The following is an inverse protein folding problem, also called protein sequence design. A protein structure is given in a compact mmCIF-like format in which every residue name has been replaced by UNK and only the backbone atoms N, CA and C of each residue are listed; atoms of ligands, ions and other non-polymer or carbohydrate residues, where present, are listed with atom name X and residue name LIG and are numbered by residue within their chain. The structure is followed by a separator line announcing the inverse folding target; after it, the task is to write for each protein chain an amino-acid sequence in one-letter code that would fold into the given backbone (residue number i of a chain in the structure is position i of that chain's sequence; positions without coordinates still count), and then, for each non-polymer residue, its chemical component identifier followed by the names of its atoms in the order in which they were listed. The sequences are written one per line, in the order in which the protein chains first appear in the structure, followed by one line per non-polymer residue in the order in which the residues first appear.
data_IF_382399607394
#
_entry.id   IF_382399607394
#
_cell.length_a   1.000
_cell.length_b   1.000
_cell.length_c   1.000
_cell.angle_alpha   90.00
_cell.angle_beta   90.00
_cell.angle_gamma   90.00
#
_symmetry.space_group_name_H-M   'P 1'
#
loop_
_entity.id
_entity.type
_entity.pdbx_description
1 polymer ?
#
# COMPACT_ATOMS: atom_id res chain seq x y z
N UNK A 1 21.50 1.78 -23.61
CA UNK A 1 20.46 1.19 -22.70
C UNK A 1 20.13 2.36 -21.97
N UNK A 2 19.39 2.87 -21.74
CA UNK A 2 19.18 3.61 -19.93
C UNK A 2 18.99 2.65 -18.55
N UNK A 3 20.01 3.14 -17.69
CA UNK A 3 19.53 2.48 -16.56
C UNK A 3 17.95 2.33 -15.70
N UNK A 4 17.08 1.44 -15.58
CA UNK A 4 16.01 1.95 -14.88
C UNK A 4 16.63 1.42 -13.32
N UNK A 5 16.13 2.62 -12.93
CA UNK A 5 16.46 2.97 -11.28
C UNK A 5 14.91 2.34 -10.44
N UNK A 6 14.78 1.21 -9.64
CA UNK A 6 13.77 0.36 -9.04
C UNK A 6 13.87 0.63 -7.46
N UNK A 7 12.90 1.64 -7.07
CA UNK A 7 12.62 1.38 -5.58
C UNK A 7 11.80 0.70 -5.11
N UNK A 8 11.80 -0.43 -4.60
CA UNK A 8 10.92 -1.07 -3.75
C UNK A 8 10.24 -1.17 -2.46
N UNK A 9 8.99 -0.51 -2.49
CA UNK A 9 8.20 -0.27 -1.53
C UNK A 9 7.52 -2.07 -0.73
N UNK A 10 8.22 -2.79 0.03
CA UNK A 10 7.62 -4.17 0.51
C UNK A 10 6.94 -3.93 1.83
N UNK A 11 5.22 -3.93 1.74
CA UNK A 11 4.69 -3.81 3.03
C UNK A 11 4.39 -5.32 3.56
N UNK A 12 4.60 -6.41 2.54
CA UNK A 12 4.78 -7.97 2.95
C UNK A 12 5.23 -8.95 1.20
N UNK A 13 5.28 -10.19 2.04
CA UNK A 13 5.55 -10.88 0.86
C UNK A 13 4.60 -11.05 -0.32
N UNK A 14 3.25 -9.81 0.12
CA UNK A 14 2.44 -10.65 -1.02
C UNK A 14 2.34 -9.30 -1.27
N UNK A 15 2.56 -8.09 -1.17
CA UNK A 15 2.00 -6.51 -1.31
C UNK A 15 3.88 -5.94 -1.56
N UNK A 16 3.41 -5.61 -2.62
CA UNK A 16 4.75 -4.75 -2.78
C UNK A 16 4.23 -3.32 -3.57
N UNK A 17 5.17 -2.82 -3.88
CA UNK A 17 5.08 -1.30 -4.46
C UNK A 17 6.30 -0.94 -5.31
N UNK A 18 6.16 -0.63 -6.81
CA UNK A 18 7.76 -0.31 -7.20
C UNK A 18 7.47 1.00 -7.73
N UNK A 19 8.82 1.54 -7.22
CA UNK A 19 8.59 2.99 -8.22
C UNK A 19 9.61 3.06 -9.01
N UNK A 20 9.88 2.92 -10.39
CA UNK A 20 10.52 3.08 -11.57
C UNK A 20 10.72 4.04 -12.29
N UNK A 21 12.31 4.64 -12.11
CA UNK A 21 12.62 5.46 -13.00
C UNK A 21 13.10 5.14 -14.12
N UNK A 22 13.48 6.08 -15.28
CA UNK A 22 14.06 6.11 -16.29
C UNK A 22 14.54 7.57 -16.43
N UNK A 23 15.75 7.80 -17.53
CA UNK A 23 15.64 9.08 -17.89
C UNK A 23 14.50 10.29 -18.59
N UNK A 24 13.55 9.64 -18.85
CA UNK A 24 12.13 9.98 -19.72
C UNK A 24 11.14 10.53 -18.61
N UNK A 25 11.16 9.15 -17.76
CA UNK A 25 9.84 8.93 -17.14
C UNK A 25 9.73 8.01 -15.93
N UNK A 26 8.58 8.95 -15.19
CA UNK A 26 9.17 7.64 -13.89
C UNK A 26 7.64 6.97 -13.41
N UNK A 27 7.14 6.17 -12.76
CA UNK A 27 5.96 5.26 -13.05
C UNK A 27 6.13 4.29 -11.77
N UNK A 28 4.59 4.18 -11.28
CA UNK A 28 4.38 3.26 -10.37
C UNK A 28 4.04 1.71 -10.81
N UNK A 29 4.69 0.75 -10.47
CA UNK A 29 3.73 -0.57 -10.65
C UNK A 29 3.78 -1.26 -9.24
N UNK A 30 1.85 -1.81 -9.37
CA UNK A 30 1.45 -1.93 -8.38
C UNK A 30 1.59 -1.12 -7.15
N UNK A 31 0.15 -1.13 -6.96
CA UNK A 31 -0.28 -0.19 -5.31
C UNK A 31 -0.50 -1.02 -4.25
N UNK A 32 0.01 -2.22 -4.10
CA UNK A 32 -0.13 -3.58 -2.89
C UNK A 32 -0.16 -3.24 -1.74
N UNK A 33 -0.94 -3.12 -0.61
CA UNK A 33 -1.03 -2.49 0.67
C UNK A 33 -2.02 -3.59 1.11
N UNK A 34 -1.16 -4.04 2.34
CA UNK A 34 -2.25 -5.49 3.16
C UNK A 34 -3.55 -5.04 3.06
N UNK A 35 -4.42 -5.56 3.20
CA UNK A 35 -5.80 -5.49 4.15
C UNK A 35 -5.68 -5.08 5.50
N UNK A 36 -6.08 -4.03 6.07
CA UNK A 36 -6.04 -4.21 7.81
C UNK A 36 -6.15 -5.56 8.38
N UNK A 37 -6.59 -6.83 8.34
CA UNK A 37 -6.61 -7.98 8.69
C UNK A 37 -5.42 -8.11 8.28
N UNK A 38 -4.75 -8.80 7.08
CA UNK A 38 -3.64 -8.97 7.11
C UNK A 38 -2.52 -8.46 7.70
N UNK A 39 -2.67 -6.97 7.57
CA UNK A 39 -1.73 -6.43 8.13
C UNK A 39 -1.70 -6.48 9.93
N UNK A 40 -2.83 -6.82 9.97
CA UNK A 40 -2.76 -7.08 12.08
C UNK A 40 -2.15 -8.84 12.85
N UNK A 41 -2.47 -9.23 11.43
CA UNK A 41 -1.79 -10.49 11.27
C UNK A 41 -0.56 -10.94 11.60
N UNK A 42 0.20 -9.91 10.42
CA UNK A 42 1.74 -9.91 10.16
C UNK A 42 2.49 -9.12 11.28
N UNK A 43 1.76 -7.99 12.08
CA UNK A 43 2.29 -6.95 12.69
C UNK A 43 2.15 -7.62 14.18
N UNK A 44 1.26 -8.13 14.70
CA UNK A 44 1.14 -8.67 15.87
C UNK A 44 2.06 -9.73 16.50
N UNK A 45 3.01 -10.06 15.79
CA UNK A 45 4.45 -10.14 15.60
C UNK A 45 5.50 -9.67 16.11
N UNK A 46 5.21 -8.42 16.05
CA UNK A 46 6.37 -7.35 16.77
C UNK A 46 5.96 -6.69 17.81
N UNK A 47 4.43 -6.21 17.88
CA UNK A 47 3.78 -5.68 18.88
C UNK A 47 3.93 -6.38 20.38
N UNK A 48 3.68 -7.86 20.16
CA UNK A 48 3.82 -8.53 21.14
C UNK A 48 5.25 -8.62 21.96
N UNK A 49 6.23 -8.01 21.46
CA UNK A 49 7.26 -8.23 22.73
C UNK A 49 7.56 -6.83 23.98
N UNK A 50 6.78 -5.72 23.57
CA UNK A 50 6.42 -4.52 24.76
C UNK A 50 5.57 -4.01 25.13
N UNK A 51 3.61 -4.60 25.43
CA UNK A 51 2.85 -4.75 25.51
C UNK A 51 2.38 -5.90 25.95
N UNK A 52 2.16 -6.02 27.40
CA UNK A 52 0.91 -6.77 27.99
C UNK A 52 0.06 -7.37 27.28
N UNK A 53 -0.32 -8.56 26.66
CA UNK A 53 -1.20 -9.42 26.84
C UNK A 53 -2.15 -9.46 25.45
N UNK A 54 -1.83 -9.66 24.16
CA UNK A 54 -3.09 -10.16 23.21
C UNK A 54 -2.76 -11.43 23.07
N UNK A 55 -4.28 -12.11 23.49
CA UNK A 55 -4.26 -13.73 23.46
C UNK A 55 -5.01 -13.87 21.82
N UNK A 56 -4.72 -14.47 20.93
CA UNK A 56 -5.33 -15.05 20.09
C UNK A 56 -6.33 -16.03 20.48
N UNK A 57 -7.80 -15.81 20.69
CA UNK A 57 -8.95 -16.68 20.78
C UNK A 57 -10.11 -15.31 20.55
N UNK A 58 -10.89 -15.44 19.65
CA UNK A 58 -12.68 -15.04 19.55
C UNK A 58 -12.38 -13.00 19.09
N UNK A 59 -12.43 -13.37 17.95
CA UNK A 59 -12.94 -12.13 17.30
C UNK A 59 -12.42 -10.65 18.17
N UNK A 60 -12.15 -9.61 16.95
CA UNK A 60 -11.32 -8.14 17.63
C UNK A 60 -12.88 -7.57 18.16
N UNK A 61 -13.50 -7.87 19.41
CA UNK A 61 -14.53 -7.69 19.90
C UNK A 61 -14.67 -6.76 20.73
N UNK A 62 -13.88 -5.13 20.81
CA UNK A 62 -14.04 -4.37 21.81
C UNK A 62 -13.67 -3.11 20.09
N UNK A 63 -14.59 -2.04 20.47
CA UNK A 63 -14.40 -1.08 19.16
C UNK A 63 -13.69 -0.56 19.79
N UNK A 64 -12.97 -0.13 20.77
CA UNK A 64 -11.87 0.81 20.82
C UNK A 64 -10.45 0.21 20.50
N UNK A 65 -10.52 -1.14 20.44
CA UNK A 65 -8.65 -1.67 19.83
C UNK A 65 -9.21 -2.08 18.38
N UNK A 66 -10.22 -2.08 18.00
CA UNK A 66 -10.58 -1.36 15.81
C UNK A 66 -9.33 -0.27 15.67
N UNK A 67 -10.13 0.70 16.40
CA UNK A 67 -9.96 1.89 16.04
C UNK A 67 -8.40 2.65 16.29
N UNK A 68 -7.84 1.94 17.71
CA UNK A 68 -6.15 2.72 17.27
C UNK A 68 -5.46 1.72 16.59
N UNK A 69 -5.91 -0.12 15.83
CA UNK A 69 -5.43 -0.42 14.63
C UNK A 69 -5.30 0.20 14.01
N UNK A 70 -6.47 0.39 13.21
CA UNK A 70 -7.08 1.08 11.82
C UNK A 70 -5.95 2.60 12.31
N UNK A 71 -5.58 3.24 13.39
CA UNK A 71 -4.96 4.30 13.11
C UNK A 71 -3.23 4.10 12.72
N UNK A 72 -2.86 2.83 13.56
CA UNK A 72 -1.72 2.70 13.01
C UNK A 72 -1.20 1.94 11.36
N UNK A 73 -1.88 1.28 11.15
CA UNK A 73 -2.12 0.91 9.75
C UNK A 73 -2.32 1.98 8.90
N UNK A 74 -3.22 3.59 9.06
CA UNK A 74 -3.06 4.19 8.65
C UNK A 74 -1.81 5.34 8.55
N UNK A 75 -0.98 5.40 9.34
CA UNK A 75 0.19 5.73 10.10
C UNK A 75 1.01 5.29 8.90
N UNK A 76 1.31 3.64 9.33
CA UNK A 76 2.37 3.14 8.01
C UNK A 76 1.70 3.53 6.99
N UNK A 77 0.30 3.84 5.88
CA UNK A 77 0.54 3.88 5.15
C UNK A 77 0.62 5.54 4.52
N UNK A 78 0.09 6.03 5.47
CA UNK A 78 0.72 7.42 4.62
C UNK A 78 2.23 7.60 5.01
N UNK A 79 3.19 7.27 6.15
CA UNK A 79 4.41 7.53 5.82
C UNK A 79 5.17 6.92 4.74
N UNK A 80 4.52 5.64 3.84
CA UNK A 80 5.23 4.93 2.62
C UNK A 80 4.74 6.14 1.55
N UNK A 81 3.25 6.29 1.09
CA UNK A 81 3.04 7.22 0.51
C UNK A 81 3.70 8.68 0.42
N UNK A 82 3.69 9.17 1.69
CA UNK A 82 4.60 10.00 2.02
C UNK A 82 6.12 10.31 1.20
N UNK A 83 6.58 8.75 1.61
CA UNK A 83 8.50 8.81 0.66
C UNK A 83 8.50 8.88 -0.70
N UNK A 84 7.31 8.95 -1.23
CA UNK A 84 7.45 9.25 -3.30
C UNK A 84 6.97 10.81 -3.26
N UNK A 85 7.84 11.30 -4.38
CA UNK A 85 7.45 12.52 -4.77
C UNK A 85 6.24 12.12 -5.86
N UNK A 86 5.09 12.05 -5.66
CA UNK A 86 3.69 11.91 -6.63
C UNK A 86 4.06 12.98 -8.16
N UNK A 87 4.93 14.42 -7.60
CA UNK A 87 4.14 15.35 -8.34
C UNK A 87 5.34 14.79 -9.83
N UNK A 88 6.14 14.01 -9.90
CA UNK A 88 6.54 13.42 -10.95
C UNK A 88 6.72 12.26 -11.35
N UNK A 89 5.45 11.31 -10.84
CA UNK A 89 5.08 10.14 -11.55
C UNK A 89 4.06 10.55 -12.67
N UNK A 90 4.86 9.69 -13.93
CA UNK A 90 4.04 10.25 -15.23
C UNK A 90 2.40 8.97 -15.35
N UNK A 91 2.66 7.66 -14.41
CA UNK A 91 1.74 7.00 -14.61
C UNK A 91 2.12 5.94 -13.60
N UNK A 92 1.12 4.87 -13.44
CA UNK A 92 0.49 3.90 -13.11
C UNK A 92 0.40 2.87 -13.39
N UNK A 93 0.56 1.72 -13.17
CA UNK A 93 0.27 0.51 -13.47
C UNK A 93 -0.33 -0.33 -12.36
N UNK A 94 -1.50 -1.46 -12.71
CA UNK A 94 -2.09 -2.04 -11.90
C UNK A 94 -2.18 -3.52 -13.12
N UNK A 95 -1.72 -4.28 -12.39
CA UNK A 95 -2.02 -5.72 -12.93
C UNK A 95 -3.09 -6.68 -12.58
N UNK A 96 -3.25 -6.14 -11.29
CA UNK A 96 -3.81 -7.12 -10.34
C UNK A 96 -5.19 -5.96 -9.62
N UNK A 97 -6.14 -6.25 -10.08
CA UNK A 97 -7.25 -5.90 -8.81
C UNK A 97 -7.33 -6.09 -7.10
N UNK A 98 -5.91 -6.75 -7.00
CA UNK A 98 -6.00 -6.77 -5.53
C UNK A 98 -5.09 -5.99 -5.15
N UNK A 99 -4.53 -4.86 -5.91
CA UNK A 99 -3.39 -4.39 -5.81
C UNK A 99 -3.46 -2.45 -5.79
N UNK A 100 -5.21 -2.52 -5.49
CA UNK A 100 -5.90 -1.03 -6.28
C UNK A 100 -6.17 -0.35 -4.71
N UNK A 101 -5.33 -0.76 -3.57
CA UNK A 101 -6.16 -0.54 -2.63
C UNK A 101 -5.18 1.06 -1.70
N UNK A 102 -4.60 1.37 -2.45
CA UNK A 102 -3.61 2.83 -2.42
C UNK A 102 -3.79 3.71 -3.32
N UNK A 103 -4.76 2.91 -4.60
CA UNK A 103 -5.26 3.94 -5.59
C UNK A 103 -5.93 5.56 -4.91
N UNK A 104 -7.30 5.66 -4.31
CA UNK A 104 -8.23 5.90 -3.85
C UNK A 104 -7.34 7.60 -2.83
N UNK A 105 -6.22 6.95 -1.78
CA UNK A 105 -5.33 7.86 -1.53
C UNK A 105 -4.37 8.50 -2.22
N UNK A 106 -4.00 7.95 -3.01
CA UNK A 106 -2.54 8.67 -4.07
C UNK A 106 -3.62 9.89 -4.83
N UNK A 107 -4.74 9.05 -5.45
CA UNK A 107 -5.60 10.17 -6.27
C UNK A 107 -6.42 11.93 -5.59
N UNK A 108 -6.32 11.05 -4.30
CA UNK A 108 -7.33 12.00 -3.65
C UNK A 108 -6.34 13.23 -2.45
N UNK A 109 -4.72 12.38 -2.11
CA UNK A 109 -4.12 13.03 -0.86
C UNK A 109 -2.82 12.95 -1.49
N UNK A 110 -2.32 13.20 -2.66
CA UNK A 110 -0.65 13.76 -3.00
C UNK A 110 -1.29 14.28 -4.38
N UNK A 111 -0.02 14.49 -5.05
CA UNK A 111 0.31 15.63 -6.42
C UNK A 111 0.05 14.69 -7.66
N UNK A 112 -0.19 13.46 -7.46
CA UNK A 112 -0.24 12.52 -8.96
C UNK A 112 -1.72 13.37 -9.30
N UNK A 113 -0.99 13.48 -10.88
CA UNK A 113 -2.19 14.22 -11.70
C UNK A 113 -1.38 13.17 -13.08
N UNK A 114 -0.96 12.06 -13.34
CA UNK A 114 -0.68 10.88 -14.23
C UNK A 114 -1.38 10.22 -14.56
N UNK A 115 -1.43 8.99 -15.68
CA UNK A 115 -2.36 8.13 -16.13
C UNK A 115 -2.39 7.00 -15.05
N UNK A 116 -3.34 6.06 -15.41
CA UNK A 116 -3.65 4.95 -14.67
C UNK A 116 -4.24 3.98 -15.60
N UNK A 117 -3.17 2.64 -15.90
CA UNK A 117 -3.16 2.34 -16.55
C UNK A 117 -3.65 0.75 -15.94
N UNK A 118 -4.82 0.14 -16.21
CA UNK A 118 -5.63 -1.23 -15.42
C UNK A 118 -5.74 -2.28 -16.63
N UNK A 119 -5.48 -3.82 -16.21
CA UNK A 119 -5.78 -4.54 -17.39
C UNK A 119 -7.16 -4.65 -17.05
N UNK A 120 -7.93 -5.23 -18.21
CA UNK A 120 -9.29 -4.99 -18.75
C UNK A 120 -10.04 -6.07 -17.72
N UNK A 121 -9.03 -7.60 -16.84
CA UNK A 121 -9.38 -7.98 -16.42
C UNK A 121 -9.66 -7.33 -14.78
N UNK A 122 -8.59 -6.59 -14.49
CA UNK A 122 -8.71 -5.93 -12.95
C UNK A 122 -9.68 -5.09 -12.69
N UNK A 123 -10.32 -4.05 -14.08
CA UNK A 123 -11.05 -3.74 -14.04
C UNK A 123 -11.94 -4.12 -13.92
N UNK A 124 -12.31 -5.15 -14.20
CA UNK A 124 -14.02 -5.89 -14.16
C UNK A 124 -14.18 -5.97 -12.44
N UNK A 125 -12.90 -6.39 -11.56
CA UNK A 125 -13.23 -6.34 -10.16
C UNK A 125 -12.85 -5.12 -9.61
N UNK A 126 -12.68 -4.34 -9.85
CA UNK A 126 -12.55 -2.83 -9.32
C UNK A 126 -14.08 -2.17 -9.35
N UNK A 127 -15.66 -2.48 -10.36
CA UNK A 127 -16.27 -2.11 -10.15
C UNK A 127 -17.21 -2.18 -9.30
#
# INVERSE_FOLDING_TARGET
MEEIQIINYSFSEKYNMFVCSTGDFTFVYELGFPQLYEFVEKFEIQYRVNSVGYQQKNGFTNEHNKSKLQQVYMQHLTRTIEMIDWSVVDFILISNYTNVLLLPFVTERTEFSGFIYVTEAALEYIK
#
